data_IF_364958727878
#
_entry.id   IF_364958727878
#
_cell.length_a   1.000
_cell.length_b   1.000
_cell.length_c   1.000
_cell.angle_alpha   90.00
_cell.angle_beta   90.00
_cell.angle_gamma   90.00
#
_symmetry.space_group_name_H-M   'P 1'
#
loop_
_entity.id
_entity.type
_entity.pdbx_description
1 polymer ?
#
# COMPACT_ATOMS: atom_id res chain seq x y z
N UNK A 1 -8.74 -0.19 16.83
CA UNK A 1 -10.03 -0.53 16.29
C UNK A 1 -10.54 -1.62 15.22
N UNK A 2 -11.49 -1.90 14.68
CA UNK A 2 -11.87 -2.80 13.69
C UNK A 2 -11.51 -1.78 12.06
N UNK A 3 -11.06 -2.34 11.54
CA UNK A 3 -10.45 -1.60 10.06
C UNK A 3 -10.79 -2.33 9.15
N UNK A 4 -11.45 -2.22 7.57
CA UNK A 4 -11.45 -3.04 6.85
C UNK A 4 -11.12 -2.55 5.74
N UNK A 5 -10.50 -3.58 4.87
CA UNK A 5 -10.03 -3.50 3.43
C UNK A 5 -11.34 -3.84 2.54
N UNK A 6 -10.75 -3.31 1.58
CA UNK A 6 -12.53 -3.41 0.16
C UNK A 6 -11.61 -3.77 -0.96
N UNK A 7 -12.42 -4.90 -2.08
CA UNK A 7 -11.82 -5.15 -2.95
C UNK A 7 -12.40 -4.99 -4.26
N UNK A 8 -12.20 -3.96 -5.24
CA UNK A 8 -13.34 -3.74 -6.10
C UNK A 8 -13.16 -4.42 -7.31
N UNK A 9 -13.82 -5.08 -7.80
CA UNK A 9 -14.17 -6.32 -9.33
C UNK A 9 -14.77 -5.70 -10.43
N UNK A 10 -14.29 -5.31 -11.54
CA UNK A 10 -14.90 -5.13 -12.59
C UNK A 10 -14.34 -5.88 -13.68
N UNK A 11 -14.76 -6.79 -14.38
CA UNK A 11 -14.61 -7.35 -15.14
C UNK A 11 -13.03 -8.14 -14.81
N UNK A 12 -12.37 -8.23 -15.44
CA UNK A 12 -11.10 -8.76 -15.08
C UNK A 12 -9.84 -7.41 -14.24
N UNK A 13 -10.50 -6.46 -13.97
CA UNK A 13 -9.61 -5.62 -13.15
C UNK A 13 -10.29 -5.79 -11.88
N UNK A 14 -9.20 -5.58 -11.13
CA UNK A 14 -9.72 -5.85 -9.48
C UNK A 14 -8.51 -4.27 -8.63
N UNK A 15 -9.16 -3.56 -7.75
CA UNK A 15 -8.72 -2.46 -7.17
C UNK A 15 -8.62 -3.00 -5.59
N UNK A 16 -7.67 -2.88 -4.99
CA UNK A 16 -7.76 -2.76 -3.48
C UNK A 16 -7.37 -1.69 -2.52
N UNK A 17 -8.03 -1.27 -1.90
CA UNK A 17 -7.70 -0.09 -0.81
C UNK A 17 -8.11 -0.96 0.72
N UNK A 18 -6.48 -0.73 1.26
CA UNK A 18 -6.33 -1.05 2.35
C UNK A 18 -6.94 -0.74 3.71
N UNK A 19 -6.91 0.44 3.59
CA UNK A 19 -7.54 0.98 5.06
C UNK A 19 -6.49 0.88 5.89
N UNK A 20 -6.44 1.79 6.87
CA UNK A 20 -5.47 1.93 7.69
C UNK A 20 -5.32 0.22 8.55
N UNK A 21 -4.01 -0.24 8.00
CA UNK A 21 -3.17 -1.23 9.01
C UNK A 21 -1.63 -1.38 9.31
N UNK A 22 -0.80 -2.01 9.91
CA UNK A 22 0.09 -2.64 10.28
C UNK A 22 1.00 -3.63 9.40
N UNK A 23 0.43 -4.09 8.76
CA UNK A 23 0.44 -5.40 7.73
C UNK A 23 0.89 -7.04 8.52
N UNK A 24 0.53 -6.64 9.71
CA UNK A 24 0.59 -8.09 10.64
C UNK A 24 -0.34 -8.99 10.09
N UNK A 25 -1.73 -9.14 9.46
CA UNK A 25 -2.66 -9.91 9.08
C UNK A 25 -1.97 -10.47 7.85
N UNK A 26 -1.64 -11.85 8.02
CA UNK A 26 -1.58 -12.46 6.36
C UNK A 26 -2.96 -13.02 5.81
N UNK A 27 -3.61 -12.74 5.60
CA UNK A 27 -4.89 -13.05 5.57
C UNK A 27 -5.37 -11.53 4.27
N UNK A 28 -4.57 -10.15 4.41
CA UNK A 28 -4.74 -9.16 4.11
C UNK A 28 -3.32 -9.43 2.69
N UNK A 29 -2.63 -10.20 2.99
CA UNK A 29 -1.79 -10.72 0.94
C UNK A 29 -2.91 -11.30 0.60
N UNK A 30 -3.28 -12.43 0.84
CA UNK A 30 -3.59 -13.38 0.21
C UNK A 30 -5.25 -12.38 -0.36
N UNK A 31 -5.49 -11.82 0.17
CA UNK A 31 -7.13 -11.25 0.01
C UNK A 31 -6.40 -9.74 -1.20
N UNK A 32 -5.24 -9.63 -1.05
CA UNK A 32 -4.88 -8.78 -2.25
C UNK A 32 -3.95 -9.00 -3.47
N UNK A 33 -3.84 -10.24 -3.65
CA UNK A 33 -3.27 -10.73 -4.58
C UNK A 33 -3.70 -10.47 -5.85
N UNK A 34 -2.24 -10.51 -6.95
CA UNK A 34 -2.74 -10.15 -8.10
C UNK A 34 -3.29 -9.11 -8.78
N UNK A 35 -3.87 -7.89 -7.51
CA UNK A 35 -4.45 -7.12 -7.81
C UNK A 35 -4.38 -6.39 -8.74
N UNK A 36 -4.59 -5.64 -9.77
CA UNK A 36 -4.25 -4.41 -10.89
C UNK A 36 -3.92 -3.23 -9.67
N UNK A 37 -4.71 -3.32 -8.94
CA UNK A 37 -4.01 -1.59 -8.28
C UNK A 37 -4.07 -2.00 -6.67
N UNK A 38 -3.22 -1.85 -5.92
CA UNK A 38 -3.30 -1.43 -4.65
C UNK A 38 -2.80 -0.11 -4.09
N UNK A 39 -4.02 0.13 -3.28
CA UNK A 39 -3.79 1.50 -2.78
C UNK A 39 -3.42 1.44 -1.11
N UNK A 40 -2.17 1.47 -0.43
CA UNK A 40 -1.84 1.32 0.73
C UNK A 40 -0.92 2.90 1.52
N UNK A 41 -1.96 3.32 2.94
CA UNK A 41 -1.85 4.03 3.52
C UNK A 41 -0.24 3.87 3.69
N UNK A 42 0.68 5.34 3.70
CA UNK A 42 1.90 5.20 3.69
C UNK A 42 2.30 6.70 5.29
N UNK A 43 2.12 6.12 6.27
CA UNK A 43 1.38 7.10 7.55
C UNK A 43 2.35 7.97 8.26
N UNK A 44 3.66 6.84 8.47
CA UNK A 44 4.87 6.61 8.87
C UNK A 44 5.96 6.58 8.73
N UNK A 45 6.82 7.49 9.33
CA UNK A 45 8.33 7.52 9.05
C UNK A 45 8.94 6.17 8.92
N UNK A 46 10.01 5.49 8.29
CA UNK A 46 10.78 4.24 8.08
C UNK A 46 11.00 4.63 9.77
N UNK A 47 11.62 3.60 10.60
CA UNK A 47 11.65 2.88 11.79
C UNK A 47 10.65 3.35 12.89
N UNK A 48 9.49 4.17 12.75
CA UNK A 48 8.52 4.74 13.32
C UNK A 48 7.77 3.12 13.97
N UNK A 49 7.47 3.03 14.91
CA UNK A 49 6.06 1.93 15.84
C UNK A 49 5.19 2.51 16.08
N UNK A 50 4.04 3.03 15.54
CA UNK A 50 3.05 2.76 15.49
C UNK A 50 1.88 1.49 15.13
N UNK A 51 1.26 1.38 16.57
CA UNK A 51 0.58 -0.18 16.40
C UNK A 51 -0.29 -0.19 15.39
N UNK A 52 -1.08 0.88 14.90
CA UNK A 52 -2.77 0.96 13.88
C UNK A 52 -1.60 1.33 12.60
N UNK A 53 -0.08 1.70 12.35
CA UNK A 53 0.48 1.93 11.01
C UNK A 53 1.43 0.65 10.30
N UNK A 54 1.44 0.48 9.15
CA UNK A 54 2.50 -0.46 8.65
C UNK A 54 4.04 0.60 8.42
N UNK A 55 5.24 0.04 8.13
CA UNK A 55 6.34 1.25 8.16
C UNK A 55 6.68 1.00 6.97
N UNK A 56 7.19 1.54 5.84
CA UNK A 56 7.10 1.99 4.80
C UNK A 56 8.03 0.43 3.96
N UNK A 57 8.71 0.18 4.68
CA UNK A 57 9.22 -1.45 4.74
C UNK A 57 8.17 -3.21 4.30
N UNK A 58 7.19 -2.70 5.16
CA UNK A 58 5.94 -3.35 5.44
C UNK A 58 4.83 -3.02 4.17
N UNK A 59 4.71 -2.16 3.79
CA UNK A 59 3.70 -1.52 2.81
C UNK A 59 4.72 -2.30 1.34
N UNK A 60 5.76 -2.05 1.59
CA UNK A 60 6.78 -2.81 0.21
C UNK A 60 6.59 -3.68 -0.12
N UNK A 61 6.76 -4.80 1.30
CA UNK A 61 6.63 -6.33 1.24
C UNK A 61 5.48 -6.69 1.28
N UNK A 62 4.12 -6.10 1.82
CA UNK A 62 2.85 -6.75 1.76
C UNK A 62 2.72 -6.33 0.25
N UNK A 63 2.96 -5.15 -0.74
CA UNK A 63 2.28 -5.00 -1.73
C UNK A 63 3.61 -6.39 -2.78
N UNK A 64 4.72 -6.55 -2.69
CA UNK A 64 5.52 -7.63 -3.22
C UNK A 64 5.01 -8.54 -3.17
N UNK A 65 4.72 -9.38 -1.98
CA UNK A 65 4.32 -10.70 -1.73
C UNK A 65 3.08 -10.90 -1.99
N UNK A 66 2.47 -10.04 -2.18
CA UNK A 66 0.71 -9.74 -2.81
C UNK A 66 0.75 -10.22 -4.29
N UNK A 67 2.34 -9.65 -5.16
CA UNK A 67 2.24 -9.49 -6.50
C UNK A 67 1.24 -8.37 -7.16
N UNK A 68 1.04 -7.34 -6.38
CA UNK A 68 -0.07 -6.48 -7.00
C UNK A 68 1.11 -5.74 -8.40
N UNK A 69 -0.40 -5.40 -9.35
CA UNK A 69 0.76 -5.05 -10.73
C UNK A 69 0.92 -3.61 -10.53
N UNK A 70 0.68 -2.74 -9.71
CA UNK A 70 0.84 -1.53 -9.76
C UNK A 70 0.49 -1.30 -8.09
N UNK A 71 1.31 -0.42 -7.13
CA UNK A 71 1.15 0.34 -6.05
C UNK A 71 0.93 1.97 -5.97
N UNK A 72 -0.11 2.26 -5.55
CA UNK A 72 -0.24 3.73 -4.96
C UNK A 72 0.22 4.00 -3.42
N UNK A 73 0.71 4.73 -3.17
CA UNK A 73 0.70 5.36 -1.78
C UNK A 73 0.07 5.98 -1.21
N UNK A 74 -0.53 6.61 -0.33
CA UNK A 74 -1.40 7.64 -0.03
C UNK A 74 -1.38 7.91 1.40
N UNK A 75 -1.92 8.92 2.22
CA UNK A 75 -2.25 8.89 3.28
C UNK A 75 -1.55 9.60 4.61
N UNK A 76 -0.69 10.43 4.02
CA UNK A 76 0.72 10.57 4.34
C UNK A 76 0.53 11.76 5.22
N UNK A 77 1.48 11.38 6.62
CA UNK A 77 1.14 12.89 7.97
C UNK A 77 2.89 13.47 7.61
N UNK A 78 2.79 14.40 8.46
CA UNK A 78 4.35 14.89 8.44
C UNK A 78 5.56 14.03 8.46
N UNK A 79 6.23 13.62 7.71
CA UNK A 79 7.77 13.14 7.14
C UNK A 79 8.39 13.08 6.03
N UNK A 80 9.50 13.03 5.85
CA UNK A 80 10.79 13.15 4.64
C UNK A 80 10.33 12.34 3.96
N UNK A 81 9.04 12.25 2.47
CA UNK A 81 8.72 11.30 2.02
C UNK A 81 9.67 10.30 1.43
N UNK A 82 10.52 11.35 0.45
CA UNK A 82 11.92 10.52 0.29
C UNK A 82 12.21 9.48 0.83
N UNK A 83 12.69 9.73 1.71
CA UNK A 83 13.19 8.83 2.89
C UNK A 83 12.10 7.52 3.14
N UNK A 84 10.82 7.68 2.90
CA UNK A 84 9.73 6.80 3.09
C UNK A 84 10.06 5.63 1.88
N UNK A 85 9.48 6.88 0.84
CA UNK A 85 9.63 5.82 -0.76
C UNK A 85 11.00 4.88 -0.75
N UNK A 86 12.33 5.51 -0.57
CA UNK A 86 13.65 4.76 -0.57
C UNK A 86 13.25 3.19 0.52
N UNK A 87 12.92 3.18 1.77
CA UNK A 87 12.66 2.26 2.80
C UNK A 87 11.66 1.48 2.68
N UNK A 88 10.19 1.93 1.36
CA UNK A 88 9.89 0.94 0.89
C UNK A 88 10.43 0.45 -0.21
N UNK A 89 11.25 1.03 -0.95
CA UNK A 89 11.67 0.82 -2.20
C UNK A 89 12.80 -0.40 -1.93
N UNK A 90 13.02 -0.74 -1.10
CA UNK A 90 14.12 -2.22 -0.30
C UNK A 90 13.18 -3.56 -0.34
N UNK A 91 11.77 -3.40 -0.35
CA UNK A 91 10.91 -4.28 -0.26
C UNK A 91 10.40 -4.81 -1.63
N UNK A 92 10.18 -3.65 -2.36
CA UNK A 92 8.84 -3.49 -3.47
C UNK A 92 9.80 -3.04 -4.70
N UNK A 93 9.72 -3.75 -5.73
CA UNK A 93 10.39 -3.26 -7.21
C UNK A 93 9.38 -2.79 -8.22
N UNK A 94 8.25 -3.65 -7.80
CA UNK A 94 7.25 -3.26 -8.88
C UNK A 94 6.53 -1.36 -9.10
N UNK A 95 5.68 -1.29 -9.78
CA UNK A 95 5.14 0.02 -10.37
C UNK A 95 5.05 0.76 -9.31
N UNK A 96 5.11 2.25 -8.64
CA UNK A 96 4.93 2.48 -7.70
C UNK A 96 4.21 3.79 -8.25
N UNK A 97 3.45 4.44 -7.65
CA UNK A 97 2.70 5.65 -7.78
C UNK A 97 2.50 6.61 -6.39
N UNK A 98 3.14 7.56 -6.15
CA UNK A 98 2.73 8.50 -5.05
C UNK A 98 1.40 9.42 -5.34
N UNK A 99 0.17 8.73 -4.44
CA UNK A 99 -0.53 9.60 -4.78
C UNK A 99 -0.60 10.81 -4.20
N UNK A 100 -1.49 11.81 -5.02
CA UNK A 100 -2.04 13.16 -4.91
C UNK A 100 -3.31 13.35 -4.85
N UNK A 101 -3.56 15.00 -4.30
CA UNK A 101 -4.82 15.69 -4.48
C UNK A 101 -5.35 15.84 -5.72
N UNK A 102 -6.64 15.04 -6.25
CA UNK A 102 -7.28 15.23 -7.81
C UNK A 102 -6.34 14.28 -8.45
N UNK A 103 -5.71 13.45 -8.54
CA UNK A 103 -4.91 12.46 -9.17
C UNK A 103 -6.25 11.67 -9.92
N UNK A 104 -6.61 11.32 -11.06
CA UNK A 104 -6.58 10.62 -11.64
C UNK A 104 -5.65 9.40 -12.32
N UNK A 105 -5.84 8.09 -11.79
CA UNK A 105 -5.02 7.22 -12.61
C UNK A 105 -5.80 6.08 -13.35
N UNK A 106 -4.83 5.50 -14.49
CA UNK A 106 -5.57 4.22 -14.99
C UNK A 106 -5.55 2.93 -14.69
N UNK A 107 -5.93 2.12 -14.39
CA UNK A 107 -6.02 1.03 -14.35
C UNK A 107 -5.12 0.17 -14.95
N UNK A 108 -4.08 -0.83 -14.94
CA UNK A 108 -3.38 -1.32 -15.84
C UNK A 108 -3.87 -2.90 -15.74
#
# INVERSE_FOLDING_TARGET
MPTSAYRVQTGNVSIVFSSDQNGTDPGFVEFAKGANLLIMHLAIPPGANVPLHATPAVVGRVAQEAAVKQLIVSHFSLFELDAAIADLRTAYNGPLIVGADMQCTPVL
#
